data_IF_009271728570
#
_entry.id   IF_009271728570
#
_cell.length_a   1.000
_cell.length_b   1.000
_cell.length_c   1.000
_cell.angle_alpha   90.00
_cell.angle_beta   90.00
_cell.angle_gamma   90.00
#
_symmetry.space_group_name_H-M   'P 1'
#
loop_
_entity.id
_entity.type
_entity.pdbx_description
1 polymer ?
#
# COMPACT_ATOMS: atom_id res chain seq x y z
N UNK A 1 18.08 22.69 -22.18
CA UNK A 1 17.16 21.73 -22.74
C UNK A 1 15.91 22.31 -23.26
N UNK A 2 14.80 21.68 -24.22
CA UNK A 2 13.83 22.18 -24.36
C UNK A 2 12.61 21.98 -23.56
N UNK A 3 11.36 22.39 -23.28
CA UNK A 3 10.58 22.49 -22.64
C UNK A 3 9.96 20.98 -22.92
N UNK A 4 10.07 21.00 -23.81
CA UNK A 4 9.16 19.47 -24.32
C UNK A 4 10.07 17.83 -23.96
N UNK A 5 11.12 18.24 -23.62
CA UNK A 5 11.96 17.22 -23.34
C UNK A 5 12.17 16.78 -21.41
N UNK A 6 11.71 18.08 -21.21
CA UNK A 6 11.66 18.51 -19.62
C UNK A 6 10.52 18.02 -19.13
N UNK A 7 8.84 18.28 -20.03
CA UNK A 7 7.93 17.45 -19.21
C UNK A 7 7.90 16.09 -20.16
N UNK A 8 8.70 15.48 -20.41
CA UNK A 8 9.01 14.07 -20.70
C UNK A 8 9.53 13.34 -19.77
N UNK A 9 10.48 13.88 -19.37
CA UNK A 9 11.41 13.36 -18.59
C UNK A 9 10.20 13.43 -16.97
N UNK A 10 10.15 13.87 -16.61
CA UNK A 10 9.08 14.88 -15.40
C UNK A 10 7.62 13.36 -15.88
N UNK A 11 7.41 13.29 -16.70
CA UNK A 11 6.15 12.21 -17.15
C UNK A 11 6.53 10.79 -16.59
N UNK A 12 7.75 10.65 -17.27
CA UNK A 12 8.34 8.86 -17.23
C UNK A 12 8.68 9.27 -15.33
N UNK A 13 9.01 9.85 -14.97
CA UNK A 13 9.81 9.87 -13.53
C UNK A 13 7.95 9.68 -12.30
N UNK A 14 7.45 10.57 -12.68
CA UNK A 14 5.85 10.18 -12.03
C UNK A 14 5.35 8.75 -12.50
N UNK A 15 4.95 8.13 -13.35
CA UNK A 15 5.12 6.86 -13.82
C UNK A 15 5.48 5.74 -13.16
N UNK A 16 7.13 6.14 -13.01
CA UNK A 16 7.80 5.30 -12.15
C UNK A 16 8.11 5.01 -11.37
N UNK A 17 7.72 6.29 -10.43
CA UNK A 17 7.16 6.90 -8.91
C UNK A 17 5.92 5.84 -8.74
N UNK A 18 5.23 6.20 -9.61
CA UNK A 18 3.92 5.23 -8.90
C UNK A 18 3.63 3.61 -8.90
N UNK A 19 4.71 3.22 -10.14
CA UNK A 19 4.94 1.84 -10.01
C UNK A 19 5.49 1.30 -9.06
N UNK A 20 6.89 2.10 -8.63
CA UNK A 20 7.85 1.83 -7.77
C UNK A 20 6.77 1.56 -6.82
N UNK A 21 6.18 2.67 -6.10
CA UNK A 21 5.36 3.00 -4.63
C UNK A 21 4.03 2.46 -4.98
N UNK A 22 3.98 1.14 -5.58
CA UNK A 22 2.39 0.90 -5.81
C UNK A 22 2.50 0.35 -4.30
N UNK A 23 0.23 0.59 -4.12
CA UNK A 23 0.24 -0.67 -2.18
C UNK A 23 0.87 -1.91 -2.58
N UNK A 24 0.74 -2.81 -3.47
CA UNK A 24 1.62 -4.04 -2.91
C UNK A 24 2.75 -3.97 -2.79
N UNK A 25 3.60 -2.80 -3.47
CA UNK A 25 5.15 -3.15 -3.09
C UNK A 25 5.41 -2.31 -1.45
N UNK A 26 4.77 -1.71 -1.38
CA UNK A 26 4.79 -0.27 0.28
C UNK A 26 4.23 -1.44 1.24
N UNK A 27 3.19 -2.42 0.85
CA UNK A 27 2.83 -3.06 1.78
C UNK A 27 3.88 -3.77 1.82
N UNK A 28 4.14 -4.61 1.04
CA UNK A 28 5.87 -5.47 0.81
C UNK A 28 6.85 -5.55 1.66
N UNK A 29 6.77 -4.40 1.40
CA UNK A 29 8.45 -4.02 1.80
C UNK A 29 8.41 -3.72 3.36
N UNK A 30 6.96 -2.98 3.77
CA UNK A 30 6.98 -2.26 5.37
C UNK A 30 6.81 -3.85 6.28
N UNK A 31 6.37 -4.58 5.65
CA UNK A 31 6.38 -6.46 6.35
C UNK A 31 7.80 -6.59 6.31
N UNK A 32 8.22 -6.66 5.32
CA UNK A 32 9.73 -7.14 4.79
C UNK A 32 11.09 -7.13 5.88
N UNK A 33 10.64 -5.56 5.68
CA UNK A 33 11.41 -4.77 7.27
C UNK A 33 11.49 -5.21 8.60
N UNK A 34 10.38 -5.19 8.81
CA UNK A 34 9.55 -5.53 9.90
C UNK A 34 10.03 -7.11 10.16
N UNK A 35 10.01 -7.84 9.35
CA UNK A 35 10.62 -9.28 9.43
C UNK A 35 11.73 -9.74 9.41
N UNK A 36 12.66 -8.63 8.93
CA UNK A 36 14.64 -8.68 8.76
C UNK A 36 15.14 -8.06 10.39
N UNK A 37 14.27 -6.81 10.82
CA UNK A 37 14.42 -6.48 12.43
C UNK A 37 13.64 -7.51 13.19
N UNK A 38 12.74 -8.47 13.31
CA UNK A 38 12.13 -9.10 14.38
C UNK A 38 13.38 -10.64 14.04
N UNK A 39 13.98 -11.17 13.42
CA UNK A 39 14.64 -12.70 13.47
C UNK A 39 15.66 -12.41 12.31
N UNK A 40 16.53 -13.64 12.76
CA UNK A 40 17.74 -13.99 11.43
C UNK A 40 16.97 -14.45 10.59
N UNK A 41 17.64 -13.94 9.19
CA UNK A 41 17.15 -14.38 7.97
C UNK A 41 16.44 -15.72 7.20
N UNK A 42 16.63 -16.77 7.87
CA UNK A 42 16.53 -17.77 7.78
C UNK A 42 15.10 -18.31 8.67
N UNK A 43 14.90 -17.62 9.92
CA UNK A 43 13.99 -18.00 10.42
C UNK A 43 12.50 -16.87 9.89
N UNK A 44 12.76 -15.58 9.48
CA UNK A 44 12.27 -14.73 8.28
C UNK A 44 12.04 -14.99 7.02
N UNK A 45 12.40 -15.93 6.43
CA UNK A 45 12.23 -16.20 5.48
C UNK A 45 10.73 -16.71 4.65
N UNK A 46 10.40 -17.62 5.67
CA UNK A 46 9.12 -18.41 5.40
C UNK A 46 8.06 -16.94 5.27
N UNK A 47 8.07 -16.16 6.68
CA UNK A 47 7.13 -15.04 6.23
C UNK A 47 6.94 -14.45 5.14
N UNK A 48 8.74 -13.60 4.80
CA UNK A 48 8.66 -12.81 3.78
C UNK A 48 8.16 -13.74 2.32
N UNK A 49 8.34 -14.82 2.33
CA UNK A 49 7.71 -15.50 1.05
C UNK A 49 6.58 -15.66 1.30
N UNK A 50 5.45 -16.16 2.31
CA UNK A 50 3.92 -16.00 2.53
C UNK A 50 3.89 -14.54 2.32
N UNK A 51 3.95 -13.73 2.70
CA UNK A 51 3.66 -12.34 2.80
C UNK A 51 3.35 -11.69 1.16
N UNK A 52 5.31 -12.28 0.22
CA UNK A 52 4.65 -12.02 -1.02
C UNK A 52 4.12 -12.90 -1.55
N UNK A 53 3.59 -13.38 -1.27
CA UNK A 53 2.31 -14.43 -1.97
C UNK A 53 0.45 -13.29 -1.71
N UNK A 54 0.60 -13.06 -1.08
CA UNK A 54 -0.72 -12.88 -0.13
C UNK A 54 -0.37 -10.99 -0.41
N UNK A 55 0.54 -10.29 -0.71
CA UNK A 55 0.50 -8.73 -1.27
C UNK A 55 0.60 -8.61 -2.43
N UNK A 56 1.24 -9.96 -3.02
CA UNK A 56 2.36 -9.02 -4.65
C UNK A 56 1.26 -9.81 -5.40
N UNK A 57 1.46 -11.81 -5.37
CA UNK A 57 1.17 -12.75 -6.45
C UNK A 57 -0.17 -12.85 -6.21
N UNK A 58 -0.94 -13.38 -5.42
CA UNK A 58 -2.42 -13.84 -5.11
C UNK A 58 -2.90 -12.47 -5.91
N UNK A 59 -3.19 -11.38 -5.35
CA UNK A 59 -3.45 -10.10 -5.73
C UNK A 59 -3.72 -9.27 -7.11
N UNK A 60 -2.51 -9.76 -7.50
CA UNK A 60 -1.66 -9.23 -8.65
C UNK A 60 -2.11 -10.09 -9.85
N UNK A 61 -1.84 -11.61 -9.78
CA UNK A 61 -2.74 -12.67 -10.40
C UNK A 61 -4.05 -12.65 -10.80
N UNK A 62 -5.06 -12.44 -9.49
CA UNK A 62 -6.25 -11.96 -9.65
C UNK A 62 -7.13 -10.76 -10.41
N UNK A 63 -6.10 -9.95 -10.15
CA UNK A 63 -6.42 -8.49 -11.30
C UNK A 63 -6.39 -8.52 -12.11
N UNK A 64 -4.93 -9.39 -13.02
CA UNK A 64 -4.48 -9.66 -14.24
C UNK A 64 -5.79 -10.80 -15.13
N UNK A 65 -6.35 -11.50 -14.18
CA UNK A 65 -7.60 -12.36 -14.70
C UNK A 65 -8.86 -11.42 -14.54
N UNK A 66 -8.65 -10.42 -13.48
CA UNK A 66 -9.98 -9.51 -13.72
C UNK A 66 -10.17 -8.69 -15.13
N UNK A 67 -9.23 -8.11 -15.03
CA UNK A 67 -8.65 -7.29 -16.46
C UNK A 67 -8.64 -8.07 -17.82
N UNK A 68 -8.47 -9.47 -18.21
CA UNK A 68 -8.25 -10.21 -19.39
C UNK A 68 -9.70 -10.61 -19.13
N UNK A 69 -10.71 -10.70 -18.05
CA UNK A 69 -12.78 -10.89 -18.54
C UNK A 69 -13.18 -9.85 -18.89
N UNK A 70 -11.98 -8.94 -18.76
CA UNK A 70 -13.28 -7.39 -18.85
C UNK A 70 -13.78 -7.20 -17.49
N UNK A 71 -13.78 -7.70 -16.59
CA UNK A 71 -14.39 -7.34 -15.66
C UNK A 71 -13.91 -5.57 -14.55
N UNK A 72 -12.94 -5.39 -15.39
CA UNK A 72 -11.87 -3.98 -14.67
C UNK A 72 -11.68 -3.57 -16.16
N UNK A 73 -11.86 -2.07 -16.14
CA UNK A 73 -11.12 -1.32 -17.56
C UNK A 73 -9.13 -1.29 -17.21
N UNK A 74 -8.85 -0.72 -16.36
CA UNK A 74 -7.07 -1.15 -16.00
C UNK A 74 -6.83 -1.51 -14.89
N UNK A 75 -5.92 -1.80 -14.46
CA UNK A 75 -4.73 -2.70 -13.67
C UNK A 75 -4.79 -2.03 -12.39
N UNK A 76 -4.78 -0.64 -12.62
CA UNK A 76 -4.83 0.48 -11.45
C UNK A 76 -5.87 1.25 -11.07
N UNK A 77 -6.98 0.73 -11.49
CA UNK A 77 -8.45 1.00 -11.39
C UNK A 77 -8.50 2.39 -11.42
N UNK A 78 -8.47 2.86 -11.53
CA UNK A 78 -8.89 4.82 -12.29
C UNK A 78 -10.69 4.97 -11.75
N UNK A 79 -11.08 4.57 -12.13
CA UNK A 79 -12.53 4.37 -11.75
C UNK A 79 -13.01 3.81 -9.86
N UNK A 80 -13.38 4.52 -9.44
CA UNK A 80 -14.08 4.44 -8.28
C UNK A 80 -15.22 3.50 -8.19
N UNK A 81 -15.66 3.15 -8.83
CA UNK A 81 -17.41 2.21 -9.41
C UNK A 81 -16.80 0.66 -9.54
N UNK A 82 -15.55 0.46 -10.04
CA UNK A 82 -14.66 -0.53 -10.22
C UNK A 82 -14.13 -1.44 -8.65
N UNK A 83 -13.73 0.21 -7.78
CA UNK A 83 -12.56 -1.00 -6.77
C UNK A 83 -13.41 -1.38 -5.74
N UNK A 84 -14.75 -1.94 -5.82
CA UNK A 84 -15.22 -2.77 -4.43
C UNK A 84 -14.87 -3.70 -4.66
N UNK A 85 -14.65 -4.61 -5.92
CA UNK A 85 -14.41 -6.03 -5.77
C UNK A 85 -13.39 -6.23 -5.67
N UNK A 86 -12.27 -5.68 -6.77
CA UNK A 86 -11.24 -5.92 -6.42
C UNK A 86 -10.64 -5.34 -4.53
N UNK A 87 -11.18 -4.66 -4.49
CA UNK A 87 -10.20 -4.35 -2.94
C UNK A 87 -11.28 -5.25 -1.90
N UNK A 88 -12.59 -5.52 -2.30
CA UNK A 88 -12.45 -7.03 -0.76
C UNK A 88 -12.09 -8.42 -1.48
N UNK A 89 -11.32 -8.25 -2.69
CA UNK A 89 -10.56 -9.71 -2.72
C UNK A 89 -9.10 -9.23 -2.11
N UNK A 90 -8.89 -8.58 -2.16
CA UNK A 90 -7.77 -7.78 -1.12
C UNK A 90 -7.56 -8.14 -0.08
N UNK A 91 -8.67 -7.54 0.58
CA UNK A 91 -8.82 -7.36 1.79
C UNK A 91 -9.29 -9.01 2.40
N UNK A 92 -9.48 -9.59 1.73
CA UNK A 92 -9.67 -11.05 1.65
C UNK A 92 -8.05 -11.49 1.52
N UNK A 93 -7.38 -11.70 0.83
CA UNK A 93 -6.47 -11.77 0.30
C UNK A 93 -5.08 -11.60 2.02
N UNK A 94 -5.36 -10.12 2.20
CA UNK A 94 -4.29 -9.66 3.30
C UNK A 94 -4.64 -10.19 4.52
N UNK A 95 -6.24 -10.35 4.95
CA UNK A 95 -6.37 -11.27 6.00
C UNK A 95 -6.33 -12.20 6.43
N UNK A 96 -6.06 -12.92 5.28
CA UNK A 96 -5.79 -15.11 5.40
C UNK A 96 -3.99 -14.99 5.45
N UNK A 97 -3.78 -13.79 4.89
CA UNK A 97 -1.96 -13.68 4.79
C UNK A 97 -1.99 -13.36 6.31
N UNK A 98 -2.34 -12.26 6.87
CA UNK A 98 -2.02 -11.89 8.31
C UNK A 98 -2.47 -13.42 9.31
N UNK A 99 -3.43 -13.91 8.96
CA UNK A 99 -4.07 -14.85 9.75
C UNK A 99 -2.79 -16.26 10.09
N UNK A 100 -2.54 -16.71 8.77
CA UNK A 100 -1.47 -17.54 8.44
C UNK A 100 -0.02 -17.20 9.46
N UNK A 101 0.40 -15.70 8.99
CA UNK A 101 1.57 -15.25 9.44
C UNK A 101 0.97 -15.57 11.28
N UNK A 102 0.16 -15.28 11.96
CA UNK A 102 -0.59 -15.47 13.01
C UNK A 102 -0.31 -16.97 13.63
N UNK A 103 -0.40 -17.70 12.75
CA UNK A 103 -0.42 -19.12 13.14
C UNK A 103 0.45 -19.69 12.69
N UNK A 104 1.63 -19.08 12.04
CA UNK A 104 3.20 -19.41 11.84
C UNK A 104 3.72 -18.92 12.95
N UNK A 105 3.22 -18.98 14.30
CA UNK A 105 3.89 -17.59 15.73
C UNK A 105 4.48 -16.55 14.83
N UNK A 106 4.23 -15.90 13.93
CA UNK A 106 5.10 -14.79 13.77
C UNK A 106 5.27 -13.31 14.28
N UNK A 107 6.75 -12.83 14.55
CA UNK A 107 6.44 -11.91 15.78
C UNK A 107 4.94 -10.88 15.22
N UNK A 108 4.38 -10.28 16.61
CA UNK A 108 3.67 -9.22 16.49
C UNK A 108 3.66 -8.15 15.63
N UNK A 109 4.57 -7.95 15.82
CA UNK A 109 4.58 -6.41 14.65
C UNK A 109 4.65 -7.02 13.10
N UNK A 110 5.52 -8.19 12.72
CA UNK A 110 4.75 -8.66 11.07
C UNK A 110 3.54 -8.99 11.10
N UNK A 111 2.50 -9.52 11.91
CA UNK A 111 1.24 -9.67 11.74
C UNK A 111 0.63 -8.13 12.10
N UNK A 112 0.61 -7.71 12.68
CA UNK A 112 -0.23 -6.79 12.79
C UNK A 112 0.18 -5.30 12.20
N UNK A 113 1.14 -5.09 11.30
CA UNK A 113 1.49 -4.86 9.90
C UNK A 113 0.55 -4.54 8.65
N UNK A 114 0.10 -6.73 8.63
CA UNK A 114 -0.41 -6.70 7.40
C UNK A 114 -1.66 -6.58 7.75
N UNK A 115 -2.75 -6.75 9.18
CA UNK A 115 -3.32 -6.40 9.86
C UNK A 115 -4.39 -4.85 9.24
N UNK A 116 -2.81 -4.16 9.77
CA UNK A 116 -3.47 -2.52 9.71
C UNK A 116 -3.71 -2.47 8.31
N UNK A 117 -2.64 -2.84 7.27
CA UNK A 117 -3.12 -3.17 6.00
C UNK A 117 -4.40 -3.16 5.26
N UNK A 118 -5.08 -4.23 5.87
CA UNK A 118 -6.33 -5.09 5.82
C UNK A 118 -7.21 -3.85 5.98
N UNK A 119 -7.28 -3.18 7.05
CA UNK A 119 -8.32 -2.85 8.24
C UNK A 119 -8.03 -1.82 7.09
N UNK A 120 -6.84 -0.86 6.59
CA UNK A 120 -7.16 0.34 6.08
C UNK A 120 -7.51 0.34 4.65
N UNK A 121 -7.09 -0.58 3.68
CA UNK A 121 -8.11 -1.12 2.66
C UNK A 121 -9.73 -1.53 3.46
N UNK A 122 -9.99 -2.19 4.27
CA UNK A 122 -11.49 -1.67 4.34
C UNK A 122 -11.94 -0.36 4.51
N UNK A 123 -11.06 0.07 5.32
CA UNK A 123 -12.09 1.67 5.04
C UNK A 123 -11.64 2.62 3.98
N UNK A 124 -10.28 2.66 2.89
CA UNK A 124 -10.95 3.44 1.99
C UNK A 124 -11.90 2.07 1.00
N UNK A 125 -12.22 1.57 0.90
CA UNK A 125 -13.25 0.56 0.27
C UNK A 125 -14.61 1.18 0.76
N UNK A 126 -14.95 1.22 2.09
CA UNK A 126 -16.50 1.76 2.40
C UNK A 126 -16.47 3.46 2.15
N UNK A 127 -15.21 4.51 2.38
CA UNK A 127 -14.91 5.33 1.55
C UNK A 127 -15.22 5.94 0.35
N UNK A 128 -14.87 4.95 -0.32
CA UNK A 128 -14.73 5.06 -2.21
C UNK A 128 -15.93 5.47 -2.69
N UNK A 129 -17.23 5.26 -1.87
CA UNK A 129 -18.25 5.00 -2.72
C UNK A 129 -18.95 6.59 -2.60
N UNK A 130 -17.96 7.38 -1.45
CA UNK A 130 -18.41 8.90 -0.91
C UNK A 130 -17.20 9.90 -1.52
N UNK A 131 -16.16 9.20 -1.49
CA UNK A 131 -14.81 9.94 -1.80
C UNK A 131 -13.46 9.32 -2.23
N UNK A 132 -12.81 9.47 -3.40
CA UNK A 132 -12.26 9.06 -4.00
C UNK A 132 -10.61 9.37 -3.22
N UNK A 133 -10.13 8.80 -2.59
CA UNK A 133 -8.98 8.70 -1.88
C UNK A 133 -7.68 8.52 -2.96
N UNK A 134 -6.68 8.29 -2.65
CA UNK A 134 -5.35 8.13 -3.46
C UNK A 134 -5.18 6.54 -2.93
N UNK A 135 -5.35 5.56 -3.15
CA UNK A 135 -4.86 4.35 -2.87
C UNK A 135 -3.56 4.10 -2.70
N UNK A 136 -2.47 4.64 -3.48
CA UNK A 136 -1.39 4.70 -3.34
C UNK A 136 -0.55 5.25 -2.08
N UNK A 137 -1.08 6.31 -1.89
CA UNK A 137 -0.76 7.68 -1.30
C UNK A 137 -0.66 6.81 0.08
N UNK A 138 -2.27 6.68 0.45
CA UNK A 138 -2.82 5.77 1.57
C UNK A 138 -1.93 5.28 1.77
N UNK A 139 -1.79 3.75 0.91
CA UNK A 139 -0.62 2.35 1.63
C UNK A 139 0.60 2.86 1.56
N UNK A 140 1.09 4.05 1.19
CA UNK A 140 2.43 4.24 1.33
C UNK A 140 2.79 4.99 2.68
N UNK A 141 1.32 6.34 2.64
CA UNK A 141 1.59 6.56 4.29
C UNK A 141 0.90 5.62 5.66
N UNK A 142 0.37 4.16 5.53
CA UNK A 142 0.04 3.35 6.45
C UNK A 142 1.24 2.92 6.52
N UNK A 143 2.48 2.29 5.66
CA UNK A 143 3.23 2.01 5.58
C UNK A 143 4.38 2.69 6.50
N UNK A 144 4.25 4.31 6.11
CA UNK A 144 5.29 4.99 7.00
C UNK A 144 4.72 4.94 8.45
N UNK A 145 3.37 4.84 8.85
CA UNK A 145 2.44 4.93 9.96
C UNK A 145 3.13 3.87 10.97
N UNK A 146 3.11 2.65 9.89
CA UNK A 146 3.93 1.42 11.20
C UNK A 146 5.31 1.71 11.43
N UNK A 147 5.75 1.92 10.23
CA UNK A 147 7.26 2.16 10.14
C UNK A 147 7.70 3.37 11.45
N UNK A 148 6.94 3.79 11.62
CA UNK A 148 7.36 4.93 12.61
C UNK A 148 6.90 4.59 14.04
N UNK A 149 5.75 4.18 14.46
CA UNK A 149 5.18 3.39 15.41
C UNK A 149 6.87 2.21 15.85
N UNK A 150 6.92 1.93 14.84
CA UNK A 150 8.31 0.36 15.47
C UNK A 150 9.82 0.98 15.59
N UNK A 151 9.93 2.15 14.85
CA UNK A 151 11.62 2.31 14.39
C UNK A 151 11.64 3.72 14.96
N UNK A 152 10.38 4.62 15.35
CA UNK A 152 10.63 5.89 15.60
C UNK A 152 10.79 6.97 14.65
N UNK A 153 11.55 8.36 14.97
CA UNK A 153 11.63 9.19 14.17
C UNK A 153 12.50 9.10 13.09
N UNK A 154 14.00 8.69 12.93
CA UNK A 154 14.32 8.36 11.70
C UNK A 154 13.10 7.76 10.46
N UNK A 155 12.11 6.89 10.52
CA UNK A 155 11.27 6.55 9.67
C UNK A 155 10.75 7.79 9.16
N UNK A 156 10.53 9.26 9.76
CA UNK A 156 9.69 10.01 8.82
C UNK A 156 10.39 10.71 7.81
N UNK A 157 12.12 10.15 7.51
CA UNK A 157 11.89 10.03 5.70
C UNK A 157 11.27 9.53 4.48
N UNK A 158 10.73 8.59 5.08
CA UNK A 158 9.60 8.19 4.12
C UNK A 158 8.48 8.70 3.83
N UNK A 159 8.19 10.33 4.35
CA UNK A 159 7.50 11.51 3.80
C UNK A 159 8.04 12.07 2.92
N UNK A 160 9.25 12.06 2.66
CA UNK A 160 10.04 12.66 1.06
C UNK A 160 9.45 11.39 -0.08
N UNK A 161 9.08 10.24 0.27
CA UNK A 161 8.91 9.25 -0.72
C UNK A 161 7.38 9.43 -0.71
N UNK A 162 6.88 9.53 0.05
CA UNK A 162 5.67 10.13 0.25
C UNK A 162 4.64 11.07 -0.95
N UNK A 163 5.43 12.65 -0.41
CA UNK A 163 5.50 13.43 -1.07
C UNK A 163 5.87 13.49 -2.49
N UNK A 164 6.78 12.81 -2.95
CA UNK A 164 7.06 12.66 -4.50
C UNK A 164 5.94 11.91 -5.30
N UNK A 165 5.40 10.42 -4.43
CA UNK A 165 4.64 9.87 -5.14
C UNK A 165 3.21 10.88 -5.06
N UNK A 166 2.92 11.60 -3.85
CA UNK A 166 1.57 12.55 -4.02
C UNK A 166 2.10 13.45 -5.21
N UNK A 167 3.00 14.15 -5.54
CA UNK A 167 3.45 14.86 -6.99
C UNK A 167 3.24 14.22 -8.04
N UNK A 168 3.58 13.06 -8.24
CA UNK A 168 2.97 12.01 -9.35
C UNK A 168 1.58 11.59 -9.72
N UNK A 169 1.35 11.29 -8.73
CA UNK A 169 -0.60 11.29 -8.62
C UNK A 169 -1.53 11.97 -8.86
N UNK A 170 -0.45 13.95 -8.47
CA UNK A 170 -1.53 15.27 -8.70
C UNK A 170 -0.59 15.32 -10.22
N UNK A 171 0.36 14.90 -10.81
CA UNK A 171 0.85 15.42 -11.78
C UNK A 171 0.45 14.93 -13.15
N UNK A 172 0.63 13.23 -12.85
CA UNK A 172 -0.24 12.75 -14.01
C UNK A 172 -1.65 12.93 -13.62
N UNK A 173 -2.30 13.60 -13.57
CA UNK A 173 -3.81 14.03 -13.03
C UNK A 173 -5.26 12.77 -12.42
N UNK A 174 -4.24 11.95 -12.06
CA UNK A 174 -5.07 10.65 -11.84
C UNK A 174 -5.86 10.76 -10.63
N UNK A 175 -4.96 12.13 -9.69
CA UNK A 175 -5.56 12.06 -8.39
C UNK A 175 -5.43 13.92 -8.06
N UNK A 176 -6.13 14.95 -7.23
CA UNK A 176 -6.49 16.38 -6.45
C UNK A 176 -5.89 16.09 -5.60
N UNK A 177 -5.06 17.34 -5.34
CA UNK A 177 -4.71 17.47 -4.15
C UNK A 177 -5.57 17.12 -2.92
N UNK A 178 -6.70 16.98 -2.91
CA UNK A 178 -7.18 16.87 -1.85
C UNK A 178 -7.28 15.59 -1.69
N UNK A 179 -7.43 15.07 -2.53
CA UNK A 179 -7.58 13.32 -2.60
C UNK A 179 -6.11 12.46 -2.27
N UNK A 180 -5.10 12.74 -2.36
CA UNK A 180 -3.96 12.16 -1.70
C UNK A 180 -3.26 12.68 -0.36
N UNK A 181 -4.14 14.24 -0.24
CA UNK A 181 -3.55 14.62 1.07
C UNK A 181 -5.02 13.74 2.21
N UNK A 182 -5.70 13.64 1.55
CA UNK A 182 -6.83 13.08 2.37
C UNK A 182 -6.12 11.30 2.38
N UNK A 183 -5.81 10.71 1.98
CA UNK A 183 -5.36 9.56 1.58
C UNK A 183 -4.14 9.16 2.69
N UNK A 184 -3.23 10.12 2.82
CA UNK A 184 -1.92 10.54 3.10
C UNK A 184 -2.63 10.58 4.83
N UNK A 185 -3.30 11.87 5.49
CA UNK A 185 -3.79 11.81 6.47
C UNK A 185 -4.34 10.24 7.38
N UNK A 186 -5.18 9.72 6.46
CA UNK A 186 -6.05 9.01 7.15
C UNK A 186 -5.47 7.33 7.00
N UNK A 187 -3.95 7.39 6.05
CA UNK A 187 -3.54 6.65 6.14
C UNK A 187 -2.54 6.54 7.16
N UNK A 188 -2.01 7.30 7.39
CA UNK A 188 -1.18 7.44 8.65
C UNK A 188 -1.52 7.33 10.03
N UNK A 189 -2.64 8.35 10.06
CA UNK A 189 -3.10 8.32 11.46
C UNK A 189 -4.01 7.16 12.03
N UNK A 190 -4.81 6.32 11.39
CA UNK A 190 -5.01 5.08 11.31
C UNK A 190 -4.42 4.17 11.42
N UNK A 191 -2.92 4.35 11.18
CA UNK A 191 -2.30 2.89 11.19
C UNK A 191 -1.73 3.21 12.83
N UNK A 192 -1.41 4.35 13.07
CA UNK A 192 -0.96 4.89 14.39
C UNK A 192 -2.08 4.28 15.90
N UNK A 193 -3.29 4.95 15.45
CA UNK A 193 -4.34 4.53 15.99
C UNK A 193 -4.69 2.92 16.10
N UNK A 194 -4.07 2.20 14.89
CA UNK A 194 -4.71 0.90 15.12
C UNK A 194 -3.82 0.05 15.80
N UNK A 195 -2.21 0.38 15.53
CA UNK A 195 -1.13 -0.13 16.07
C UNK A 195 -1.16 -0.10 17.81
N UNK A 196 -1.47 1.30 18.71
CA UNK A 196 -1.58 1.39 19.73
C UNK A 196 -2.66 0.67 20.42
N UNK A 197 -3.85 0.39 19.49
CA UNK A 197 -5.30 -0.57 19.90
C UNK A 197 -4.60 -1.84 20.03
N UNK A 198 -3.36 -2.54 19.26
CA UNK A 198 -3.00 -4.05 19.04
C UNK A 198 -2.14 -3.91 19.91
N UNK A 199 -1.04 -3.11 20.82
CA UNK A 199 0.00 -3.59 21.67
C UNK A 199 -0.58 -2.14 22.76
#
# INVERSE_FOLDING_TARGET
MSRNAEIRIQDGAAHLLAHALNPAFTTFFTIFLLSLSAAHWRVCASWIILNGIFTILLPSSYFLWLKRRGMISELYIPDRTERTGPFLSLILFYALGALLLRWMKAPSSVSAALIVHTVNVALITGVTRFYKMSFHVLSAATSGGILFYFFGAPTLLSLVLIAALSWSRVHTRAHRLSQVLAGGFVGFISALLQLEAFF
#
